data_IF_006995041300
#
_entry.id   IF_006995041300
#
_cell.length_a   1.000
_cell.length_b   1.000
_cell.length_c   1.000
_cell.angle_alpha   90.00
_cell.angle_beta   90.00
_cell.angle_gamma   90.00
#
_symmetry.space_group_name_H-M   'P 1'
#
loop_
_entity.id
_entity.type
_entity.pdbx_description
1 polymer ?
#
# COMPACT_ATOMS: atom_id res chain seq x y z
N UNK A 1 -10.21 -13.92 -23.90
CA UNK A 1 -9.15 -12.74 -24.72
C UNK A 1 -8.50 -12.19 -23.65
N UNK A 2 -6.89 -12.65 -23.70
CA UNK A 2 -6.30 -12.46 -23.04
C UNK A 2 -5.52 -10.98 -22.87
N UNK A 3 -5.86 -10.37 -22.23
CA UNK A 3 -5.59 -8.48 -21.74
C UNK A 3 -3.97 -9.06 -21.51
N UNK A 4 -3.08 -8.79 -22.53
CA UNK A 4 -1.12 -8.63 -22.31
C UNK A 4 -1.39 -7.78 -21.20
N UNK A 5 -1.26 -7.77 -19.59
CA UNK A 5 -0.83 -7.18 -18.89
C UNK A 5 0.40 -6.63 -19.12
N UNK A 6 1.53 -7.39 -19.10
CA UNK A 6 3.06 -6.68 -19.85
C UNK A 6 3.27 -5.32 -20.52
N UNK A 7 2.45 -5.57 -21.87
CA UNK A 7 2.51 -4.33 -22.74
C UNK A 7 2.17 -2.71 -22.28
N UNK A 8 0.80 -3.00 -20.67
CA UNK A 8 0.12 -1.63 -20.34
C UNK A 8 1.45 -1.30 -19.00
N UNK A 9 1.80 -2.64 -18.33
CA UNK A 9 2.76 -2.22 -17.41
C UNK A 9 3.86 -1.32 -18.08
N UNK A 10 4.93 -1.59 -19.08
CA UNK A 10 5.64 -0.89 -20.07
C UNK A 10 5.31 0.32 -20.20
N UNK A 11 4.24 0.70 -20.81
CA UNK A 11 3.23 2.28 -20.86
C UNK A 11 3.31 2.80 -19.80
N UNK A 12 2.77 2.03 -18.54
CA UNK A 12 2.77 2.96 -17.00
C UNK A 12 4.57 2.91 -17.15
N UNK A 13 5.25 2.55 -17.06
CA UNK A 13 6.74 2.48 -16.70
C UNK A 13 7.54 3.92 -17.08
N UNK A 14 6.74 4.00 -18.56
CA UNK A 14 7.42 5.09 -19.65
C UNK A 14 6.82 6.49 -18.78
N UNK A 15 5.80 6.56 -18.25
CA UNK A 15 4.93 8.07 -18.02
C UNK A 15 5.92 7.64 -16.72
N UNK A 16 6.94 7.52 -15.65
CA UNK A 16 6.76 7.17 -14.47
C UNK A 16 8.53 7.66 -14.00
N UNK A 17 9.21 8.04 -15.40
CA UNK A 17 10.36 8.67 -14.57
C UNK A 17 10.67 9.82 -14.20
N UNK A 18 9.22 10.27 -13.04
CA UNK A 18 9.51 11.34 -11.98
C UNK A 18 9.06 10.76 -10.73
N UNK A 19 8.52 9.51 -10.44
CA UNK A 19 7.87 8.93 -9.20
C UNK A 19 9.29 8.87 -8.19
N UNK A 20 8.64 8.83 -7.09
CA UNK A 20 9.03 8.69 -5.32
C UNK A 20 9.10 6.99 -5.21
N UNK A 21 8.26 6.50 -5.83
CA UNK A 21 8.63 4.74 -5.72
C UNK A 21 8.59 4.21 -7.04
N UNK A 22 10.02 3.37 -7.04
CA UNK A 22 10.33 2.38 -8.03
C UNK A 22 9.25 0.78 -7.84
N UNK A 23 8.30 1.14 -8.55
CA UNK A 23 7.86 -0.93 -8.43
C UNK A 23 8.74 -1.63 -9.16
N UNK A 24 9.29 -2.62 -8.97
CA UNK A 24 10.35 -3.77 -9.01
C UNK A 24 9.41 -4.69 -9.76
N UNK A 25 8.47 -5.46 -8.75
CA UNK A 25 7.83 -6.78 -8.80
C UNK A 25 6.50 -6.58 -7.98
N UNK A 26 5.16 -7.58 -8.96
CA UNK A 26 4.25 -7.83 -7.91
C UNK A 26 4.23 -9.21 -7.76
N UNK A 27 4.12 -10.10 -6.90
CA UNK A 27 4.48 -11.53 -7.06
C UNK A 27 2.68 -11.60 -6.00
N UNK A 28 2.11 -12.80 -6.55
CA UNK A 28 0.97 -13.63 -5.94
C UNK A 28 1.31 -15.00 -5.33
N UNK A 29 1.28 -15.04 -4.04
CA UNK A 29 1.29 -16.76 -3.50
C UNK A 29 1.31 -16.88 -1.80
N UNK A 30 1.52 -18.06 -1.58
CA UNK A 30 1.56 -17.81 0.03
C UNK A 30 3.24 -17.77 0.83
N UNK A 31 3.22 -16.57 1.55
CA UNK A 31 4.38 -16.26 2.24
C UNK A 31 4.12 -16.57 4.03
N UNK A 32 4.57 -18.12 3.97
CA UNK A 32 4.51 -18.55 5.26
C UNK A 32 5.69 -17.92 6.57
N UNK A 33 6.36 -17.40 5.91
CA UNK A 33 7.69 -16.67 6.30
C UNK A 33 7.03 -15.08 7.16
N UNK A 34 6.27 -14.39 6.69
CA UNK A 34 5.62 -13.22 7.14
C UNK A 34 4.55 -13.53 7.89
N UNK A 35 3.81 -14.34 8.25
CA UNK A 35 2.79 -14.55 8.96
C UNK A 35 3.19 -14.66 10.50
N UNK A 36 4.40 -15.34 11.23
CA UNK A 36 4.89 -14.82 12.43
C UNK A 36 5.00 -13.81 13.04
N UNK A 37 5.45 -12.53 11.34
CA UNK A 37 5.01 -11.04 11.53
C UNK A 37 4.15 -10.54 12.19
N UNK A 38 2.79 -11.06 11.40
CA UNK A 38 1.49 -10.12 11.64
C UNK A 38 0.63 -11.40 11.95
N UNK A 39 0.22 -11.54 13.38
CA UNK A 39 -0.75 -12.32 13.66
C UNK A 39 -2.19 -12.47 13.06
N UNK A 40 -2.41 -11.21 12.44
CA UNK A 40 -4.16 -11.05 11.94
C UNK A 40 -4.03 -11.71 10.64
N UNK A 41 -3.09 -11.92 9.90
CA UNK A 41 -2.78 -12.81 8.66
C UNK A 41 -3.91 -13.78 8.84
N UNK A 42 -4.61 -14.16 7.63
CA UNK A 42 -5.22 -15.58 7.73
C UNK A 42 -4.11 -16.38 7.25
N UNK A 43 -3.93 -17.61 7.60
CA UNK A 43 -2.94 -18.31 7.34
C UNK A 43 -3.43 -19.05 5.50
N UNK A 44 -4.67 -19.14 5.54
CA UNK A 44 -5.16 -19.80 3.58
C UNK A 44 -4.81 -18.95 3.20
N UNK A 45 -5.35 -17.21 3.35
CA UNK A 45 -5.66 -16.86 2.10
C UNK A 45 -4.48 -16.71 1.45
N UNK A 46 -4.61 -16.28 0.63
CA UNK A 46 -3.43 -15.79 -1.02
C UNK A 46 -3.18 -14.51 -0.02
N UNK A 47 -2.12 -14.07 -0.94
CA UNK A 47 -0.97 -13.03 -0.69
C UNK A 47 -0.29 -12.28 -1.73
N UNK A 48 -0.33 -10.73 -1.88
CA UNK A 48 0.79 -10.27 -2.93
C UNK A 48 1.74 -9.51 -1.85
N UNK A 49 2.97 -9.70 -2.62
CA UNK A 49 4.33 -9.34 -2.44
C UNK A 49 4.30 -8.34 -3.06
N UNK A 50 5.06 -7.08 -3.07
CA UNK A 50 5.02 -5.53 -3.64
C UNK A 50 6.64 -5.04 -3.15
N UNK A 51 7.23 -5.22 -4.48
CA UNK A 51 8.30 -5.32 -4.42
C UNK A 51 9.17 -3.90 -4.80
N UNK A 52 9.28 -3.29 -4.25
CA UNK A 52 10.00 -1.42 -4.33
C UNK A 52 10.68 -0.83 -3.88
N UNK A 53 11.29 0.21 -4.98
CA UNK A 53 12.22 1.19 -4.03
C UNK A 53 11.53 2.41 -4.04
N UNK A 54 12.50 3.20 -2.73
CA UNK A 54 12.00 4.95 -2.43
C UNK A 54 13.38 5.16 -3.21
N UNK A 55 13.06 6.02 -4.16
CA UNK A 55 14.37 6.69 -5.06
C UNK A 55 14.45 8.18 -4.82
N UNK A 56 13.51 8.86 -4.15
CA UNK A 56 13.65 10.14 -3.16
C UNK A 56 13.14 9.93 -1.69
N UNK A 57 14.13 10.71 -0.62
CA UNK A 57 13.22 10.67 0.06
C UNK A 57 12.23 11.45 0.27
N UNK A 58 11.14 11.16 1.03
CA UNK A 58 9.93 11.08 1.49
C UNK A 58 9.69 13.41 1.35
N UNK A 59 8.67 13.80 0.85
CA UNK A 59 8.66 14.92 1.47
C UNK A 59 7.82 14.94 2.65
N UNK A 60 7.74 15.45 3.52
CA UNK A 60 7.04 15.57 4.83
C UNK A 60 5.23 15.90 3.62
N UNK A 61 4.21 15.05 4.38
CA UNK A 61 2.87 14.67 3.69
C UNK A 61 2.11 16.56 4.56
N UNK A 62 2.21 17.64 3.93
CA UNK A 62 1.23 18.56 4.61
C UNK A 62 0.05 18.45 5.26
N UNK A 63 -0.71 18.62 6.04
CA UNK A 63 -1.50 18.96 6.72
C UNK A 63 -3.11 18.78 5.66
N UNK A 64 -3.04 20.00 4.90
CA UNK A 64 -4.20 20.21 3.76
C UNK A 64 -4.16 18.52 2.68
N UNK A 65 -2.84 17.89 2.54
CA UNK A 65 -2.79 16.95 1.83
C UNK A 65 -3.40 15.43 2.47
N UNK A 66 -3.20 15.47 3.93
CA UNK A 66 -3.76 14.42 4.90
C UNK A 66 -5.52 14.70 5.20
N UNK A 67 -6.10 15.99 4.93
CA UNK A 67 -7.20 16.19 4.70
C UNK A 67 -7.88 15.47 3.40
N UNK A 68 -6.95 16.14 2.58
CA UNK A 68 -8.20 14.88 1.09
C UNK A 68 -7.93 13.77 0.99
N UNK A 69 -6.50 13.20 1.72
CA UNK A 69 -6.36 11.79 1.40
C UNK A 69 -7.85 11.00 2.34
N UNK A 70 -8.11 11.63 3.75
CA UNK A 70 -9.49 11.64 4.50
C UNK A 70 -10.78 11.68 3.93
N UNK A 71 -10.89 12.42 3.29
CA UNK A 71 -12.34 13.07 2.24
C UNK A 71 -12.13 11.36 1.36
N UNK A 72 -11.72 11.17 0.89
CA UNK A 72 -11.34 9.86 -0.51
C UNK A 72 -11.45 8.32 0.53
N UNK A 73 -10.50 8.48 1.31
CA UNK A 73 -10.53 7.50 2.63
C UNK A 73 -10.74 7.50 3.72
N UNK A 74 -12.32 7.54 4.11
CA UNK A 74 -12.20 7.49 5.56
C UNK A 74 -11.90 6.51 5.95
N UNK A 75 -12.05 5.40 5.35
CA UNK A 75 -11.68 4.08 6.66
C UNK A 75 -10.67 4.10 6.80
N UNK A 76 -9.63 5.00 6.20
CA UNK A 76 -8.07 5.18 6.52
C UNK A 76 -8.01 5.57 7.99
N UNK A 77 -8.64 6.32 8.42
CA UNK A 77 -8.78 6.82 9.77
C UNK A 77 -8.92 5.94 11.12
N UNK A 78 -9.58 4.66 10.83
CA UNK A 78 -9.83 3.79 11.41
C UNK A 78 -9.18 2.43 11.15
N UNK A 79 -7.83 2.41 10.82
CA UNK A 79 -7.01 1.48 10.74
C UNK A 79 -5.66 1.66 11.90
N UNK A 80 -6.37 0.39 12.34
CA UNK A 80 -5.09 0.58 13.48
C UNK A 80 -3.95 0.01 13.13
N UNK A 81 -2.98 0.71 13.27
CA UNK A 81 -0.96 0.32 13.18
C UNK A 81 -0.89 -0.28 14.65
N UNK A 82 -1.01 -1.84 14.74
CA UNK A 82 -0.59 -2.49 15.53
C UNK A 82 0.90 -3.62 15.43
N UNK A 83 1.53 -2.53 15.26
CA UNK A 83 2.84 -2.63 15.08
C UNK A 83 4.07 -1.82 15.50
N UNK A 84 5.16 -2.60 15.98
CA UNK A 84 6.46 -1.55 16.48
C UNK A 84 6.86 -0.72 15.56
N UNK A 85 6.55 0.57 15.69
CA UNK A 85 7.72 1.69 15.07
C UNK A 85 9.34 1.26 15.01
N UNK A 86 9.83 0.67 13.90
CA UNK A 86 10.95 0.19 14.09
C UNK A 86 11.06 -1.34 14.65
N UNK A 87 11.14 -2.19 13.74
CA UNK A 87 12.16 -3.13 13.71
C UNK A 87 13.54 -2.73 12.44
N UNK A 88 14.75 -2.45 12.82
CA UNK A 88 15.78 -2.81 12.16
C UNK A 88 16.01 -4.11 12.63
N UNK A 89 16.69 -4.72 11.19
CA UNK A 89 16.83 -6.12 10.98
C UNK A 89 17.93 -7.01 12.24
N UNK A 90 17.67 -6.53 13.32
CA UNK A 90 18.45 -7.28 14.30
C UNK A 90 18.26 -6.73 15.84
N UNK A 91 17.12 -7.63 16.74
CA UNK A 91 17.50 -7.69 18.10
C UNK A 91 16.16 -6.86 18.82
N UNK A 92 15.24 -7.22 19.70
CA UNK A 92 14.82 -6.97 20.83
C UNK A 92 13.16 -6.30 20.67
N UNK A 93 12.06 -7.29 20.70
CA UNK A 93 10.76 -6.83 20.79
C UNK A 93 10.58 -6.16 22.23
N UNK A 94 10.35 -5.09 22.05
CA UNK A 94 9.90 -4.29 22.89
C UNK A 94 8.01 -4.16 22.58
N UNK A 95 6.99 -5.00 23.11
CA UNK A 95 5.67 -5.08 22.97
C UNK A 95 5.39 -3.70 23.41
N UNK A 96 5.36 -2.47 22.50
CA UNK A 96 3.91 -1.55 22.88
C UNK A 96 2.75 -1.95 22.06
N UNK A 97 1.99 -2.27 23.06
CA UNK A 97 0.29 -2.52 22.85
C UNK A 97 -0.11 -1.20 22.84
N UNK A 98 0.32 -0.65 21.37
CA UNK A 98 -0.20 0.96 21.36
C UNK A 98 -1.14 0.50 20.33
N UNK A 99 -2.06 0.60 19.49
CA UNK A 99 -2.87 1.06 18.39
C UNK A 99 -2.63 2.54 18.04
N UNK A 100 -1.64 3.44 17.57
CA UNK A 100 -1.06 4.38 17.34
C UNK A 100 -1.94 4.45 16.03
N UNK A 101 -3.25 5.94 16.04
CA UNK A 101 -2.95 6.36 14.68
C UNK A 101 -2.43 6.53 13.69
N UNK A 102 -2.22 6.61 12.44
CA UNK A 102 -1.66 7.11 11.28
C UNK A 102 -1.39 8.19 10.91
N UNK A 103 -0.26 8.56 12.45
CA UNK A 103 0.28 9.55 12.45
C UNK A 103 1.56 9.51 11.83
N UNK A 104 1.67 9.96 10.83
CA UNK A 104 2.98 9.13 10.33
C UNK A 104 4.69 10.15 10.39
N UNK A 105 5.39 9.53 11.22
CA UNK A 105 6.54 10.59 11.69
C UNK A 105 7.32 11.22 10.31
N UNK A 106 6.97 11.50 9.49
CA UNK A 106 7.88 12.04 8.53
C UNK A 106 9.28 11.22 7.70
N UNK A 107 9.39 9.61 8.13
CA UNK A 107 10.57 8.91 7.16
C UNK A 107 9.95 8.00 6.35
N UNK A 108 10.84 7.41 5.47
CA UNK A 108 11.04 7.03 4.31
C UNK A 108 9.80 5.67 4.78
N UNK A 109 10.00 5.21 5.72
CA UNK A 109 9.23 3.80 6.19
C UNK A 109 7.73 3.92 6.31
N UNK A 110 7.73 5.33 7.17
CA UNK A 110 6.11 5.97 7.09
C UNK A 110 5.25 6.10 5.50
N UNK A 111 5.98 6.49 4.76
CA UNK A 111 5.22 6.71 3.63
C UNK A 111 5.13 5.54 2.62
N UNK A 112 5.89 3.85 2.93
CA UNK A 112 6.21 3.07 1.87
C UNK A 112 4.87 2.32 2.96
N UNK A 113 4.62 2.38 4.38
CA UNK A 113 3.33 1.90 5.42
C UNK A 113 2.24 2.70 4.74
N UNK A 114 2.24 3.63 4.62
CA UNK A 114 0.95 4.83 4.50
C UNK A 114 0.66 3.66 2.27
N UNK A 115 1.42 3.63 1.85
CA UNK A 115 0.95 2.83 0.67
C UNK A 115 0.06 1.80 0.86
N UNK A 116 1.05 0.94 2.01
CA UNK A 116 0.43 -0.51 2.54
C UNK A 116 -1.17 -0.46 3.30
N UNK A 117 -1.47 0.69 3.95
CA UNK A 117 -2.66 0.84 4.44
C UNK A 117 -3.47 1.55 3.22
N UNK A 118 -2.87 2.46 2.51
CA UNK A 118 -3.77 2.73 0.53
C UNK A 118 -4.48 1.57 0.21
N UNK A 119 -3.67 0.60 0.26
CA UNK A 119 -3.63 -0.70 -0.70
C UNK A 119 -4.76 -1.95 0.18
N UNK A 120 -4.66 -1.91 1.62
CA UNK A 120 -5.66 -2.63 2.08
C UNK A 120 -6.67 -1.81 2.40
N UNK A 121 -6.78 -0.85 2.28
CA UNK A 121 -8.53 0.26 2.02
C UNK A 121 -9.22 -0.09 0.59
N UNK A 122 -7.98 0.27 -0.32
CA UNK A 122 -8.71 -0.38 -1.77
C UNK A 122 -9.03 -1.82 -2.37
N UNK A 123 -8.46 -2.95 -1.08
CA UNK A 123 -8.77 -4.34 -1.62
C UNK A 123 -10.25 -4.17 -0.39
N UNK A 124 -10.18 -3.69 0.86
CA UNK A 124 -11.22 -4.00 1.39
C UNK A 124 -12.65 -2.98 0.32
N UNK A 125 -12.66 -1.91 -0.19
CA UNK A 125 -13.12 -1.38 -0.84
C UNK A 125 -14.12 -1.99 -2.22
N UNK A 126 -13.08 -2.64 -2.75
CA UNK A 126 -13.24 -2.82 -4.09
C UNK A 126 -13.82 -4.04 -4.32
N UNK A 127 -13.30 -5.17 -3.15
CA UNK A 127 -13.42 -6.71 -2.98
C UNK A 127 -14.34 -7.24 -2.35
N UNK A 128 -14.78 -5.88 -1.38
CA UNK A 128 -15.92 -6.12 -0.04
C UNK A 128 -15.30 -6.66 0.73
N UNK A 129 -13.58 -6.73 0.87
CA UNK A 129 -13.28 -7.25 2.54
C UNK A 129 -13.72 -6.92 3.47
N UNK A 130 -14.03 -7.55 4.58
CA UNK A 130 -14.40 -7.37 6.49
C UNK A 130 -13.24 -7.37 6.73
N UNK A 131 -12.07 -8.04 6.59
CA UNK A 131 -10.58 -8.00 7.25
C UNK A 131 -9.89 -7.85 5.94
N UNK A 132 -8.73 -7.23 6.17
CA UNK A 132 -7.65 -7.28 5.04
C UNK A 132 -6.30 -6.68 6.09
N UNK A 133 -5.20 -7.49 6.14
CA UNK A 133 -3.80 -7.28 6.89
C UNK A 133 -2.99 -6.96 5.49
N UNK A 134 -2.11 -6.24 6.44
CA UNK A 134 -0.89 -6.31 5.80
C UNK A 134 0.48 -5.95 6.43
N UNK A 135 1.76 -6.13 6.10
CA UNK A 135 3.03 -5.48 6.33
C UNK A 135 3.81 -4.92 5.70
N UNK A 136 4.88 -3.74 6.38
CA UNK A 136 5.80 -3.52 5.28
C UNK A 136 7.15 -3.58 5.86
N UNK A 137 8.23 -4.87 5.13
CA UNK A 137 9.29 -4.57 5.62
C UNK A 137 10.52 -3.76 5.01
N UNK A 138 11.65 -3.55 5.85
CA UNK A 138 12.84 -2.78 5.19
C UNK A 138 13.50 -3.45 4.74
N UNK A 139 14.44 -3.51 4.08
CA UNK A 139 15.99 -3.66 3.68
C UNK A 139 16.90 -3.59 4.87
N UNK A 140 17.88 -3.97 5.68
CA UNK A 140 19.56 -3.51 5.85
C UNK A 140 20.31 -2.79 4.90
N UNK A 141 20.48 -3.58 3.62
CA UNK A 141 21.18 -3.04 2.49
C UNK A 141 20.45 -3.43 1.37
N UNK A 142 20.26 -2.75 -0.10
CA UNK A 142 19.92 -1.22 0.40
C UNK A 142 18.76 -0.59 1.18
N UNK A 143 18.85 0.34 2.09
CA UNK A 143 18.22 0.61 2.81
C UNK A 143 16.59 1.24 2.79
N UNK A 144 16.96 1.86 1.00
CA UNK A 144 15.45 2.14 0.30
C UNK A 144 14.79 1.50 -0.37
N UNK A 145 15.04 -0.26 -0.13
CA UNK A 145 14.00 -1.60 -0.65
C UNK A 145 13.39 -1.87 0.27
N UNK A 146 12.06 -1.90 -0.10
CA UNK A 146 10.77 -2.21 0.59
C UNK A 146 10.38 -3.98 0.03
N UNK A 147 9.60 -4.14 0.87
CA UNK A 147 8.41 -5.41 0.58
C UNK A 147 7.29 -5.48 1.21
N UNK A 148 6.20 -4.81 0.81
CA UNK A 148 5.03 -4.86 1.30
C UNK A 148 4.26 -5.93 1.18
N UNK A 149 3.50 -6.55 1.96
CA UNK A 149 2.93 -8.12 1.83
C UNK A 149 1.03 -8.15 2.29
N UNK A 150 0.20 -8.08 1.17
CA UNK A 150 -0.81 -7.86 2.33
C UNK A 150 -2.10 -8.76 1.54
N UNK A 151 -3.14 -9.54 2.29
CA UNK A 151 -3.71 -10.64 1.65
C UNK A 151 -4.53 -9.79 0.40
N UNK A 152 -4.90 -10.82 -0.68
CA UNK A 152 -5.46 -10.24 -1.76
C UNK A 152 -5.87 -11.58 -1.95
N UNK A 153 -7.64 -11.46 -2.53
CA UNK A 153 -7.99 -12.40 -3.12
C UNK A 153 -8.12 -12.80 -4.53
N UNK A 154 -7.90 -11.72 -5.00
CA UNK A 154 -7.83 -11.71 -6.63
C UNK A 154 -6.99 -10.93 -7.22
N UNK A 155 -5.72 -11.76 -7.85
CA UNK A 155 -4.56 -10.89 -8.07
C UNK A 155 -4.92 -9.73 -9.06
N UNK A 156 -5.89 -9.66 -9.98
CA UNK A 156 -6.00 -8.33 -10.87
C UNK A 156 -6.67 -7.01 -10.04
N UNK A 157 -7.38 -7.85 -8.87
CA UNK A 157 -7.56 -6.64 -8.04
C UNK A 157 -6.68 -6.19 -7.68
N UNK A 158 -5.66 -7.10 -6.65
CA UNK A 158 -4.25 -6.68 -6.29
C UNK A 158 -4.03 -5.86 -6.70
N UNK A 159 -3.42 -6.22 -8.22
CA UNK A 159 -2.84 -5.19 -9.10
C UNK A 159 -3.31 -4.23 -9.44
N UNK A 160 -4.28 -3.77 -9.54
CA UNK A 160 -4.99 -2.68 -9.59
C UNK A 160 -5.00 -1.84 -8.32
N UNK A 161 -5.31 -2.23 -7.36
CA UNK A 161 -4.92 -1.36 -6.31
C UNK A 161 -3.65 -0.83 -5.97
N UNK A 162 -2.85 -2.01 -6.34
CA UNK A 162 -1.55 -1.13 -6.16
C UNK A 162 -1.23 -0.05 -7.21
N UNK A 163 -1.58 0.14 -8.42
CA UNK A 163 -1.38 0.86 -9.20
C UNK A 163 -1.67 2.31 -8.59
N UNK A 164 -3.36 2.40 -8.22
CA UNK A 164 -4.30 3.17 -7.69
C UNK A 164 -3.12 3.92 -6.53
N UNK A 165 -3.00 3.22 -5.54
CA UNK A 165 -2.22 3.50 -4.27
C UNK A 165 -0.97 4.49 -4.40
N UNK A 166 -0.10 3.92 -5.59
CA UNK A 166 1.04 4.72 -5.81
C UNK A 166 0.45 5.83 -7.02
N UNK A 167 -0.36 5.86 -7.64
CA UNK A 167 -1.08 7.13 -8.39
C UNK A 167 -1.38 8.44 -7.24
N UNK A 168 -1.96 7.49 -6.11
CA UNK A 168 -2.63 8.47 -5.39
C UNK A 168 -2.08 9.15 -4.52
N UNK A 169 -1.15 8.64 -4.20
CA UNK A 169 0.03 9.25 -3.31
C UNK A 169 0.72 9.98 -3.49
N UNK A 170 1.41 9.66 -5.09
CA UNK A 170 2.02 10.62 -5.89
C UNK A 170 1.41 11.89 -5.65
N UNK A 171 -0.30 11.60 -6.49
CA UNK A 171 -0.96 12.43 -6.80
C UNK A 171 -1.40 13.89 -5.30
N UNK A 172 -1.43 13.28 -4.35
CA UNK A 172 -1.01 14.19 -2.98
C UNK A 172 0.47 14.75 -2.86
N UNK A 173 1.23 14.26 -2.58
CA UNK A 173 2.58 14.81 -2.37
C UNK A 173 2.97 15.80 -3.42
N UNK A 174 2.49 15.57 -4.87
CA UNK A 174 2.48 16.77 -5.90
C UNK A 174 1.36 17.78 -6.10
N UNK A 175 0.65 17.52 -4.81
CA UNK A 175 -0.72 18.88 -5.29
C UNK A 175 -1.27 18.75 -6.65
N UNK A 176 -1.44 17.84 -6.90
CA UNK A 176 -2.37 17.46 -8.49
C UNK A 176 -4.14 17.94 -8.47
N UNK A 177 -4.59 17.58 -9.16
CA UNK A 177 -5.90 18.13 -9.07
C UNK A 177 -6.82 16.37 -9.71
N UNK A 178 -5.80 15.45 -10.23
CA UNK A 178 -6.11 14.53 -10.47
C UNK A 178 -7.30 13.39 -9.05
N UNK A 179 -7.30 13.58 -8.13
CA UNK A 179 -8.13 12.70 -7.20
C UNK A 179 -9.08 12.74 -7.13
N UNK A 180 -10.22 13.53 -7.95
CA UNK A 180 -11.94 13.65 -7.68
C UNK A 180 -11.89 12.37 -8.72
N UNK A 181 -11.10 11.97 -9.89
CA UNK A 181 -11.06 11.03 -10.92
C UNK A 181 -10.67 9.72 -10.12
N UNK A 182 -9.89 9.82 -9.88
CA UNK A 182 -9.37 8.31 -8.61
C UNK A 182 -10.72 7.86 -7.95
N UNK A 183 -11.22 8.80 -7.21
CA UNK A 183 -12.61 8.45 -6.12
C UNK A 183 -13.70 7.76 -6.95
N UNK A 184 -14.13 8.45 -8.04
CA UNK A 184 -14.88 7.85 -9.33
C UNK A 184 -14.78 6.47 -9.85
N UNK A 185 -13.26 6.35 -10.47
CA UNK A 185 -12.78 4.88 -10.78
C UNK A 185 -12.73 3.92 -9.54
N UNK A 186 -12.15 3.99 -8.15
CA UNK A 186 -12.53 3.20 -7.19
C UNK A 186 -13.84 2.70 -6.77
N UNK A 187 -14.97 3.48 -6.91
CA UNK A 187 -16.33 3.55 -6.60
C UNK A 187 -16.98 2.95 -7.91
N UNK A 188 -16.35 3.01 -9.12
CA UNK A 188 -17.12 2.14 -10.31
C UNK A 188 -15.88 0.77 -10.07
N UNK A 189 -15.20 0.67 -9.76
CA UNK A 189 -14.40 -0.93 -9.53
C UNK A 189 -15.33 -1.52 -8.56
N UNK A 190 -15.65 -0.87 -7.43
CA UNK A 190 -16.27 -1.68 -6.32
C UNK A 190 -17.88 -1.93 -6.77
N UNK A 191 -18.70 -1.13 -7.51
CA UNK A 191 -19.81 -1.40 -8.41
C UNK A 191 -19.83 -2.44 -9.18
N UNK A 192 -18.74 -2.42 -9.86
CA UNK A 192 -18.62 -3.55 -10.40
C UNK A 192 -18.52 -4.89 -9.97
N UNK A 193 -17.77 -5.14 -8.83
CA UNK A 193 -17.37 -6.19 -8.36
C UNK A 193 -18.67 -6.74 -7.34
N UNK A 194 -19.09 -5.71 -6.68
CA UNK A 194 -20.42 -5.92 -6.01
C UNK A 194 -21.92 -6.37 -6.64
N UNK A 195 -21.96 -5.67 -7.91
CA UNK A 195 -23.32 -5.95 -8.64
C UNK A 195 -23.05 -7.01 -9.30
#
# INVERSE_FOLDING_TARGET
MTINICKHAKLLQTKLLNLMFRLVDITFGHFPEVLHHNHRFIPERGMMKITLFLEKEPQRIESEAWEKLWQIFPHLRDHQCRGNLCTTQFGQLNQVNSSLPIILTGDSIDLVHLLEHLIIDLQCTIQGMNVCSGITCNYKQPPNKYDIFVECLDRRVGFLTVILAIDILQSILHCTPRLSQCALLIQRAADFCHG
#
